data_IF_084775373187
#
_entry.id   IF_084775373187
#
_cell.length_a   1.000
_cell.length_b   1.000
_cell.length_c   1.000
_cell.angle_alpha   90.00
_cell.angle_beta   90.00
_cell.angle_gamma   90.00
#
_symmetry.space_group_name_H-M   'P 1'
#
loop_
_entity.id
_entity.type
_entity.pdbx_description
1 polymer ?
#
# COMPACT_ATOMS: atom_id res chain seq x y z
N UNK A 1 7.86 -11.56 -11.49
CA UNK A 1 7.59 -10.26 -11.57
C UNK A 1 7.79 -10.05 -13.28
N UNK A 2 6.84 -9.28 -14.12
CA UNK A 2 7.44 -8.91 -15.58
C UNK A 2 8.20 -8.54 -16.16
N UNK A 3 9.70 -8.16 -16.91
CA UNK A 3 10.31 -7.32 -17.25
C UNK A 3 9.83 -5.80 -17.28
N UNK A 4 8.57 -5.49 -17.97
CA UNK A 4 8.46 -4.51 -18.12
C UNK A 4 8.33 -3.68 -16.67
N UNK A 5 7.89 -4.12 -15.76
CA UNK A 5 7.55 -3.83 -14.45
C UNK A 5 8.42 -3.65 -13.72
N UNK A 6 9.85 -4.18 -13.68
CA UNK A 6 11.40 -3.90 -12.99
C UNK A 6 11.98 -2.85 -14.39
N UNK A 7 11.64 -2.90 -15.27
CA UNK A 7 12.28 -2.04 -16.26
C UNK A 7 11.90 -0.47 -15.82
N UNK A 8 10.35 -0.24 -15.13
CA UNK A 8 9.56 0.71 -14.78
C UNK A 8 10.36 1.41 -13.19
N UNK A 9 10.64 0.11 -12.36
CA UNK A 9 11.36 -0.29 -10.98
C UNK A 9 12.54 0.93 -11.26
N UNK A 10 13.50 0.00 -11.91
CA UNK A 10 14.62 0.27 -12.08
C UNK A 10 14.86 1.66 -12.94
N UNK A 11 14.02 2.25 -13.45
CA UNK A 11 14.40 3.36 -14.44
C UNK A 11 13.98 5.25 -13.41
N UNK A 12 13.54 4.62 -11.93
CA UNK A 12 12.86 5.56 -10.81
C UNK A 12 12.19 6.59 -11.41
N UNK A 13 11.28 6.69 -11.83
CA UNK A 13 10.63 7.40 -12.80
C UNK A 13 9.25 7.77 -12.35
N UNK A 14 9.13 6.61 -11.20
CA UNK A 14 7.33 6.35 -11.01
C UNK A 14 7.59 7.08 -9.60
N UNK A 15 6.69 8.11 -9.20
CA UNK A 15 6.58 8.61 -7.90
C UNK A 15 6.30 7.99 -7.20
N UNK A 16 5.32 6.43 -7.16
CA UNK A 16 5.00 6.15 -6.56
C UNK A 16 5.35 4.16 -5.67
N UNK A 17 6.55 4.17 -6.47
CA UNK A 17 7.80 3.10 -5.98
C UNK A 17 8.77 3.75 -5.11
N UNK A 18 9.29 2.72 -4.25
CA UNK A 18 10.19 3.38 -2.99
C UNK A 18 11.20 3.08 -4.44
N UNK A 19 12.32 3.97 -3.84
CA UNK A 19 13.78 4.43 -4.63
C UNK A 19 14.22 2.80 -3.82
N UNK A 20 15.30 1.83 -5.24
CA UNK A 20 15.83 1.07 -5.44
C UNK A 20 17.05 0.79 -6.22
N UNK A 21 18.39 0.37 -5.53
CA UNK A 21 19.19 -0.01 -6.54
C UNK A 21 18.76 -1.38 -6.90
N UNK A 22 19.65 -1.79 -7.89
CA UNK A 22 19.83 -3.37 -8.71
C UNK A 22 20.96 -3.61 -8.85
N UNK A 23 20.68 -5.35 -8.54
CA UNK A 23 22.33 -5.71 -9.28
C UNK A 23 22.11 -6.92 -9.26
N UNK A 24 22.84 -7.87 -10.47
CA UNK A 24 22.63 -9.73 -10.32
C UNK A 24 23.51 -10.19 -9.24
N UNK A 25 23.45 -11.34 -8.64
CA UNK A 25 24.18 -12.10 -8.22
C UNK A 25 23.98 -13.41 -8.60
N UNK A 26 24.98 -14.03 -8.75
CA UNK A 26 25.10 -15.88 -8.79
C UNK A 26 23.62 -16.23 -8.53
N UNK A 27 23.04 -16.16 -7.63
CA UNK A 27 21.54 -16.46 -7.02
C UNK A 27 20.53 -15.63 -7.42
N UNK A 28 20.41 -14.87 -8.08
CA UNK A 28 19.97 -14.38 -9.00
C UNK A 28 19.76 -12.30 -8.52
N UNK A 29 18.88 -11.75 -9.01
CA UNK A 29 18.38 -10.22 -8.89
C UNK A 29 18.59 -9.73 -7.38
N UNK A 30 19.14 -8.84 -7.05
CA UNK A 30 18.95 -8.42 -5.80
C UNK A 30 18.54 -6.79 -5.81
N UNK A 31 17.60 -6.72 -4.43
CA UNK A 31 16.75 -5.26 -4.38
C UNK A 31 17.79 -4.55 -3.24
N UNK A 32 17.95 -3.53 -3.46
CA UNK A 32 18.19 -2.57 -2.24
C UNK A 32 17.30 -1.47 -2.20
N UNK A 33 16.47 -0.91 -1.07
CA UNK A 33 15.78 0.01 -1.50
C UNK A 33 16.17 0.87 -0.61
N UNK A 34 15.98 2.16 -0.90
CA UNK A 34 16.50 3.35 0.33
C UNK A 34 15.06 4.04 0.22
N UNK A 35 15.16 3.75 1.49
CA UNK A 35 14.00 4.16 2.21
C UNK A 35 14.64 5.53 3.26
N UNK A 36 15.41 6.45 2.66
CA UNK A 36 15.80 7.10 4.00
C UNK A 36 14.84 8.51 3.62
N UNK A 37 14.90 8.73 4.67
CA UNK A 37 13.58 10.29 5.07
C UNK A 37 11.86 9.35 4.68
N UNK A 38 11.76 7.83 4.22
CA UNK A 38 10.73 7.33 4.36
C UNK A 38 10.41 6.78 6.14
N UNK A 39 8.80 6.43 6.41
CA UNK A 39 8.32 5.69 7.54
C UNK A 39 7.63 4.69 7.11
N UNK A 40 7.82 3.24 7.91
CA UNK A 40 6.84 2.67 7.19
C UNK A 40 5.70 2.62 7.89
N UNK A 41 4.58 2.36 7.27
CA UNK A 41 3.52 2.44 7.65
C UNK A 41 2.56 1.73 9.24
N UNK A 42 3.57 0.21 8.88
CA UNK A 42 3.63 -0.20 10.31
C UNK A 42 3.87 0.39 11.73
N UNK A 43 5.01 1.54 11.47
CA UNK A 43 5.22 2.30 12.71
C UNK A 43 4.14 2.95 13.31
N UNK A 44 3.40 3.28 12.04
CA UNK A 44 2.20 4.17 13.06
C UNK A 44 0.98 3.92 13.35
N UNK A 45 0.78 2.32 13.27
CA UNK A 45 0.05 1.58 13.93
C UNK A 45 0.63 0.98 15.14
N UNK A 46 1.46 0.84 15.49
CA UNK A 46 2.32 0.44 17.16
C UNK A 46 2.36 1.89 17.82
N UNK A 47 2.47 2.74 17.43
CA UNK A 47 1.92 4.18 18.29
C UNK A 47 1.05 4.72 19.03
N UNK A 48 -0.07 3.58 18.23
CA UNK A 48 -1.59 3.69 18.07
C UNK A 48 -2.57 2.79 19.47
N UNK A 49 -2.30 2.02 20.12
CA UNK A 49 -2.25 1.37 20.96
C UNK A 49 -3.34 1.54 21.59
N UNK A 50 -3.55 2.76 22.03
CA UNK A 50 -5.00 2.73 23.04
C UNK A 50 -5.88 4.05 21.93
N UNK A 51 -5.85 4.38 20.73
CA UNK A 51 -6.40 5.42 20.00
C UNK A 51 -6.12 6.65 20.41
N UNK A 52 -5.40 6.94 19.93
CA UNK A 52 -4.86 8.67 20.52
C UNK A 52 -4.87 9.22 18.78
N UNK A 53 -5.94 10.01 18.49
CA UNK A 53 -6.32 10.74 17.86
C UNK A 53 -5.23 10.47 16.29
N UNK A 54 -3.84 11.62 17.01
CA UNK A 54 -3.10 12.11 16.04
C UNK A 54 -2.47 10.63 15.64
N UNK A 55 -1.74 9.82 15.52
CA UNK A 55 -1.33 8.46 15.45
C UNK A 55 -2.54 7.86 14.31
N UNK A 56 -3.48 7.61 14.86
CA UNK A 56 -4.67 7.02 14.06
C UNK A 56 -5.15 7.72 12.43
N UNK A 57 -5.04 8.88 12.75
CA UNK A 57 -4.86 9.71 11.75
C UNK A 57 -3.88 9.68 10.47
N UNK A 58 -2.66 9.64 11.41
CA UNK A 58 -1.41 8.77 10.13
C UNK A 58 -1.75 7.71 9.67
N UNK A 59 -2.31 6.96 10.31
CA UNK A 59 -2.82 5.34 9.85
C UNK A 59 -3.69 5.52 8.60
N UNK A 60 -4.46 6.39 9.13
CA UNK A 60 -5.56 5.91 7.67
C UNK A 60 -5.45 6.94 6.54
N UNK A 61 -4.55 8.43 6.51
CA UNK A 61 -4.07 8.91 6.03
C UNK A 61 -2.90 8.31 5.06
N UNK A 62 -2.01 7.40 5.73
CA UNK A 62 -1.23 6.59 5.06
C UNK A 62 -1.63 5.25 4.09
N UNK A 63 -2.90 4.49 4.93
CA UNK A 63 -3.38 4.14 4.21
C UNK A 63 -4.41 4.38 2.69
N UNK A 64 -5.16 5.66 2.89
CA UNK A 64 -5.65 6.13 1.76
C UNK A 64 -4.46 6.77 1.00
N UNK A 65 -3.32 7.07 0.77
CA UNK A 65 -2.53 7.49 -0.05
C UNK A 65 -2.06 5.89 -0.51
N UNK A 66 -1.79 5.15 0.14
CA UNK A 66 -1.64 3.86 -0.32
C UNK A 66 -2.35 3.28 -1.58
N UNK A 67 -4.24 2.94 -0.95
CA UNK A 67 -5.13 2.99 -1.92
C UNK A 67 -4.76 3.81 -3.36
N UNK A 68 -5.00 5.07 -3.44
CA UNK A 68 -4.06 6.16 -4.33
C UNK A 68 -3.13 5.62 -5.26
N UNK A 69 -2.22 5.32 -4.41
CA UNK A 69 -0.52 4.86 -5.09
C UNK A 69 -0.63 3.44 -5.65
N UNK A 70 -1.78 2.72 -5.42
CA UNK A 70 -2.01 1.09 -6.18
C UNK A 70 -2.63 1.67 -6.97
N UNK A 71 -3.96 2.75 -7.41
CA UNK A 71 -4.40 2.72 -8.31
C UNK A 71 -3.41 3.70 -9.49
N UNK A 72 -2.47 4.45 -9.21
CA UNK A 72 -1.67 4.65 -9.51
C UNK A 72 -0.70 4.07 -10.44
N UNK A 73 -0.38 3.17 -9.93
CA UNK A 73 0.79 2.39 -10.58
C UNK A 73 -0.02 1.51 -11.91
N UNK A 74 -1.12 1.18 -11.74
CA UNK A 74 -2.08 0.87 -12.77
C UNK A 74 -2.14 1.84 -14.10
N UNK A 75 -2.02 3.06 -14.08
CA UNK A 75 -1.41 3.75 -14.82
C UNK A 75 -0.29 3.86 -15.69
N UNK A 76 0.35 3.60 -14.79
CA UNK A 76 2.27 3.49 -15.58
C UNK A 76 1.54 1.85 -16.24
N UNK A 77 0.59 0.91 -15.96
CA UNK A 77 0.86 -0.01 -16.61
C UNK A 77 1.68 -1.75 -15.68
N UNK A 78 1.26 -1.31 -14.55
CA UNK A 78 1.83 -1.94 -13.75
C UNK A 78 0.94 -2.83 -13.44
N UNK A 79 0.82 -4.34 -13.49
CA UNK A 79 -0.14 -6.10 -12.96
C UNK A 79 -0.34 -5.65 -11.91
N UNK A 80 -1.46 -5.73 -11.27
CA UNK A 80 -1.80 -5.50 -9.66
C UNK A 80 -1.59 -6.32 -9.42
N UNK A 81 -1.59 -7.93 -9.81
CA UNK A 81 -1.26 -9.11 -8.85
C UNK A 81 0.30 -8.88 -8.07
N UNK A 82 1.25 -8.00 -9.05
CA UNK A 82 2.52 -8.17 -8.42
C UNK A 82 2.84 -7.00 -7.28
N UNK A 83 1.72 -6.05 -7.07
CA UNK A 83 2.00 -4.30 -6.57
C UNK A 83 2.09 -4.84 -5.20
N UNK A 84 3.14 -5.20 -4.07
CA UNK A 84 3.23 -5.58 -2.59
C UNK A 84 2.38 -5.23 -1.64
N UNK A 85 1.07 -5.65 -1.09
CA UNK A 85 0.78 -4.76 -0.07
C UNK A 85 1.18 -5.56 1.05
N UNK A 86 2.26 -5.94 1.35
CA UNK A 86 2.46 -6.43 2.78
C UNK A 86 2.90 -5.42 3.97
N UNK A 87 2.20 -5.04 4.82
CA UNK A 87 2.50 -3.76 5.70
C UNK A 87 3.89 -3.62 5.87
N UNK A 88 5.28 -4.50 5.96
CA UNK A 88 6.24 -4.33 6.48
C UNK A 88 7.10 -3.24 4.89
N UNK A 89 6.32 -3.87 3.91
CA UNK A 89 6.80 -3.26 2.71
C UNK A 89 6.34 -2.10 2.54
N UNK A 90 5.73 -1.36 3.36
CA UNK A 90 4.73 -0.04 2.87
C UNK A 90 5.04 0.80 3.09
N UNK A 91 5.59 2.16 2.80
CA UNK A 91 5.90 3.00 3.56
C UNK A 91 5.51 4.36 2.83
N UNK A 92 5.43 5.25 3.75
CA UNK A 92 4.92 6.87 3.45
C UNK A 92 6.07 8.25 3.83
N UNK A 93 5.93 9.08 2.29
CA UNK A 93 6.75 9.88 2.77
C UNK A 93 5.83 11.13 3.38
N UNK A 94 6.49 11.66 4.93
CA UNK A 94 6.07 12.50 5.27
C UNK A 94 6.01 13.72 4.49
N UNK A 95 7.27 14.28 4.17
CA UNK A 95 7.63 15.60 3.10
C UNK A 95 6.42 15.59 1.91
N UNK A 96 5.96 14.52 1.35
CA UNK A 96 5.54 15.07 0.09
C UNK A 96 3.86 14.21 0.54
N UNK A 97 3.36 13.38 1.58
CA UNK A 97 2.21 13.46 1.73
C UNK A 97 2.12 12.31 1.20
N UNK A 98 3.17 11.45 0.78
CA UNK A 98 2.31 10.10 -0.16
C UNK A 98 3.28 8.52 0.20
N UNK A 99 2.09 7.70 0.14
CA UNK A 99 2.86 6.43 0.03
C UNK A 99 3.68 6.06 -1.04
N UNK A 100 4.60 4.62 -1.19
CA UNK A 100 5.16 4.06 -2.35
C UNK A 100 4.99 2.95 -1.73
N UNK A 101 4.95 2.55 -3.27
CA UNK A 101 5.01 1.20 -2.37
C UNK A 101 5.94 -0.02 -3.34
N UNK A 102 6.17 -1.41 -3.40
CA UNK A 102 7.17 -1.76 -4.26
C UNK A 102 6.20 -3.65 -4.64
N UNK A 103 6.92 -3.66 -5.78
CA UNK A 103 6.73 -5.17 -6.46
C UNK A 103 6.98 -6.15 -5.80
N UNK A 104 6.51 -7.49 -5.91
CA UNK A 104 6.58 -8.74 -5.45
C UNK A 104 7.33 -10.04 -6.70
N UNK A 105 7.86 -10.73 -6.08
CA UNK A 105 8.05 -11.49 -7.35
C UNK A 105 6.47 -13.04 -7.23
N UNK A 106 6.14 -12.32 -5.56
CA UNK A 106 4.86 -13.48 -5.43
C UNK A 106 3.26 -12.96 -6.44
N UNK A 107 2.50 -13.29 -7.41
CA UNK A 107 1.35 -12.31 -7.75
C UNK A 107 0.43 -12.90 -6.96
N UNK A 108 -0.67 -12.03 -6.54
CA UNK A 108 -1.65 -12.08 -5.72
C UNK A 108 -2.71 -11.74 -6.55
N UNK A 109 -3.87 -12.44 -6.88
CA UNK A 109 -4.48 -12.14 -8.04
C UNK A 109 -6.13 -12.17 -7.42
N UNK A 110 -6.20 -12.04 -6.00
CA UNK A 110 -7.24 -11.50 -5.45
C UNK A 110 -7.59 -10.47 -5.18
N UNK A 111 -8.92 -10.46 -4.60
CA UNK A 111 -9.85 -8.97 -5.01
C UNK A 111 -9.21 -7.98 -4.26
N UNK A 112 -8.89 -6.75 -4.68
CA UNK A 112 -8.63 -5.79 -4.17
C UNK A 112 -8.64 -5.57 -2.69
N UNK A 113 -9.81 -5.34 -2.30
CA UNK A 113 -10.26 -5.21 -0.73
C UNK A 113 -9.89 -6.31 -0.49
N UNK A 114 -9.89 -7.86 -0.50
CA UNK A 114 -9.36 -8.60 -0.27
C UNK A 114 -8.08 -9.02 0.22
N UNK A 115 -6.90 -8.07 -0.41
CA UNK A 115 -5.96 -7.86 -0.32
C UNK A 115 -5.76 -6.85 0.40
N UNK A 116 -6.37 -5.51 0.42
CA UNK A 116 -6.50 -4.62 1.72
C UNK A 116 -6.31 -4.56 2.68
N UNK A 117 -7.74 -5.19 3.06
CA UNK A 117 -8.38 -5.55 4.51
C UNK A 117 -7.14 -6.41 5.06
N UNK A 118 -6.60 -7.65 4.49
CA UNK A 118 -5.42 -8.39 4.84
C UNK A 118 -3.82 -7.74 5.52
N UNK A 119 -3.78 -6.71 4.17
CA UNK A 119 -2.97 -5.68 4.52
C UNK A 119 -3.28 -4.92 5.83
N UNK A 120 -4.43 -4.35 6.51
CA UNK A 120 -4.96 -3.47 7.31
C UNK A 120 -4.91 -4.32 9.13
N UNK A 121 -5.37 -5.87 8.61
CA UNK A 121 -5.18 -6.79 9.85
C UNK A 121 -3.58 -7.03 10.55
N UNK A 122 -2.48 -7.08 9.15
CA UNK A 122 -1.55 -6.92 9.76
C UNK A 122 -0.58 -5.90 10.16
N UNK A 123 -1.62 -4.95 10.91
CA UNK A 123 -1.49 -3.52 11.29
C UNK A 123 -2.00 -3.35 12.51
N UNK A 124 -1.76 -4.62 13.41
CA UNK A 124 -2.83 -4.35 14.79
C UNK A 124 -3.87 -4.18 15.30
N UNK A 125 -4.35 -4.05 16.54
CA UNK A 125 -5.48 -3.81 16.62
C UNK A 125 -6.31 -2.82 15.90
N UNK A 126 -5.79 -1.94 15.94
CA UNK A 126 -6.43 -0.53 15.27
C UNK A 126 -6.75 -0.47 13.72
N UNK A 127 -5.27 -1.18 12.90
CA UNK A 127 -5.53 -1.81 11.34
C UNK A 127 -6.98 -3.04 11.19
N UNK A 128 -7.04 -4.02 12.06
CA UNK A 128 -8.15 -5.20 12.39
C UNK A 128 -9.60 -4.48 12.62
N UNK A 129 -9.76 -3.24 13.14
CA UNK A 129 -10.74 -2.68 13.36
C UNK A 129 -10.94 -1.75 12.16
N UNK A 130 -9.93 -1.16 11.61
CA UNK A 130 -10.22 -0.90 10.18
C UNK A 130 -10.95 -1.43 8.99
N UNK A 131 -10.21 -2.59 8.98
CA UNK A 131 -10.27 -4.12 8.55
C UNK A 131 -11.96 -4.48 8.21
N UNK A 132 -12.64 -4.62 9.74
CA UNK A 132 -13.43 -5.17 9.94
C UNK A 132 -14.74 -4.30 9.24
N UNK A 133 -14.85 -2.62 9.36
CA UNK A 133 -15.52 -1.82 9.07
C UNK A 133 -15.52 -1.56 7.73
N UNK A 134 -14.35 -1.93 6.55
CA UNK A 134 -14.09 -1.81 5.39
C UNK A 134 -14.92 -3.00 5.18
N UNK A 135 -14.77 -3.97 5.05
CA UNK A 135 -15.50 -5.44 5.06
C UNK A 135 -16.74 -4.88 4.96
N UNK A 136 -17.15 -4.43 6.28
CA UNK A 136 -19.37 -3.80 6.04
C UNK A 136 -19.35 -2.74 4.98
N UNK A 137 -18.45 -1.85 4.65
CA UNK A 137 -18.95 -1.11 4.21
C UNK A 137 -18.97 -1.92 2.58
N UNK A 138 -17.97 -2.69 2.37
CA UNK A 138 -17.98 -3.14 1.21
C UNK A 138 -19.06 -4.28 0.62
N UNK A 139 -19.82 -4.63 1.70
CA UNK A 139 -21.05 -5.63 1.38
C UNK A 139 -22.27 -4.52 0.78
N UNK A 140 -22.50 -3.38 0.87
CA UNK A 140 -22.99 -2.84 0.66
C UNK A 140 -22.88 -2.19 -0.83
N UNK A 141 -22.05 -2.50 -1.14
CA UNK A 141 -21.01 -1.36 -2.58
C UNK A 141 -21.60 -2.87 -3.61
N UNK A 142 -21.84 -2.21 -5.00
CA UNK A 142 -21.91 -3.13 -6.17
C UNK A 142 -20.33 -3.53 -6.33
N UNK A 143 -20.32 -5.13 -6.36
CA UNK A 143 -19.22 -5.92 -6.83
C UNK A 143 -18.34 -5.27 -7.63
N UNK A 144 -18.57 -4.31 -8.52
CA UNK A 144 -17.53 -4.16 -9.60
C UNK A 144 -17.00 -2.67 -8.64
N UNK A 145 -17.15 -1.84 -7.58
CA UNK A 145 -16.99 -1.28 -7.36
C UNK A 145 -15.92 -1.79 -5.96
N UNK A 146 -16.25 -2.95 -5.36
CA UNK A 146 -15.68 -3.57 -4.76
C UNK A 146 -13.95 -3.47 -4.77
N UNK A 147 -13.87 -3.74 -5.97
CA UNK A 147 -12.16 -4.09 -6.34
C UNK A 147 -11.64 -3.11 -6.18
N UNK A 148 -12.10 -1.38 -6.26
CA UNK A 148 -11.49 -0.31 -7.03
C UNK A 148 -10.51 0.03 -5.84
N UNK A 149 -9.48 0.75 -5.74
CA UNK A 149 -9.02 1.36 -5.04
C UNK A 149 -9.08 2.72 -4.65
N UNK A 150 -10.04 3.24 -5.85
CA UNK A 150 -10.73 4.75 -5.53
C UNK A 150 -11.79 4.70 -4.15
N UNK A 151 -12.27 3.38 -4.44
CA UNK A 151 -13.56 3.24 -3.48
C UNK A 151 -13.20 3.48 -1.90
N UNK A 152 -11.65 2.10 -1.42
CA UNK A 152 -11.29 2.23 -0.56
C UNK A 152 -10.62 3.87 -0.32
N UNK A 153 -9.80 4.69 -0.93
CA UNK A 153 -9.42 5.98 -0.41
C UNK A 153 -10.40 7.04 -0.23
N UNK A 154 -11.67 6.81 -1.01
CA UNK A 154 -13.01 7.83 -0.94
C UNK A 154 -12.99 7.37 0.48
N UNK A 155 -13.66 5.91 1.03
CA UNK A 155 -14.01 5.75 2.14
C UNK A 155 -13.01 6.03 3.19
N UNK A 156 -12.16 5.72 3.29
CA UNK A 156 -11.18 5.82 4.24
C UNK A 156 -10.80 7.76 4.23
N UNK A 157 -10.99 8.44 3.44
CA UNK A 157 -10.99 9.80 3.74
C UNK A 157 -12.60 10.05 4.44
N UNK A 158 -13.43 9.74 3.95
CA UNK A 158 -14.36 9.89 4.86
C UNK A 158 -14.20 10.01 6.30
N UNK A 159 -13.65 8.85 7.00
CA UNK A 159 -13.68 8.91 8.42
C UNK A 159 -12.74 9.49 8.47
N UNK A 160 -11.58 10.14 7.81
CA UNK A 160 -10.81 11.48 8.08
C UNK A 160 -11.79 12.98 8.81
N UNK A 161 -12.54 12.64 7.99
CA UNK A 161 -13.91 13.84 8.20
C UNK A 161 -14.66 14.22 8.93
#
# INVERSE_FOLDING_TARGET
MPDHMLALWRSGRCPFLVPASFWESPDGLRIRLDAEGLVQVASYAAVCPDGLEEGFCLLLTSLASSARAFASLQQWLADPAYISLDPSLLFFDRDKGSSLLMFSDSPDSRPFLARFSDLCRGLGPSGALIAERLEEAGRSVRMEEQGTARFLEKWLLQILA
#
